data_IF_162460174871
#
_entry.id   IF_162460174871
#
_cell.length_a   1.000
_cell.length_b   1.000
_cell.length_c   1.000
_cell.angle_alpha   90.00
_cell.angle_beta   90.00
_cell.angle_gamma   90.00
#
_symmetry.space_group_name_H-M   'P 1'
#
loop_
_entity.id
_entity.type
_entity.pdbx_description
1 polymer ?
#
# COMPACT_ATOMS: atom_id res chain seq x y z
N UNK A 1 53.09 -0.66 -10.39
CA UNK A 1 52.49 -0.58 -9.63
C UNK A 1 51.35 -0.69 -10.32
N UNK A 2 49.99 -1.45 -9.36
CA UNK A 2 48.73 -2.28 -9.96
C UNK A 2 47.94 -1.09 -9.77
N UNK A 3 46.52 -0.84 -10.21
CA UNK A 3 45.44 0.23 -9.67
C UNK A 3 44.58 -0.75 -9.16
N UNK A 4 44.12 0.72 -8.04
CA UNK A 4 43.25 -0.26 -7.01
C UNK A 4 41.60 -0.69 -7.47
N UNK A 5 41.18 -1.81 -6.85
CA UNK A 5 40.06 -3.25 -7.07
C UNK A 5 39.02 -2.37 -6.59
N UNK A 6 38.58 -1.30 -6.38
CA UNK A 6 37.39 -0.74 -5.45
C UNK A 6 36.14 -0.63 -6.87
N UNK A 7 35.59 -1.63 -6.75
CA UNK A 7 34.34 -1.55 -7.54
C UNK A 7 32.96 -0.50 -6.98
N UNK A 8 33.29 0.64 -7.08
CA UNK A 8 32.08 1.92 -6.58
C UNK A 8 31.69 2.78 -7.60
N UNK A 9 31.71 2.48 -9.15
CA UNK A 9 30.96 2.71 -10.46
C UNK A 9 30.47 1.77 -11.36
N UNK A 10 29.03 1.58 -11.01
CA UNK A 10 27.96 0.59 -11.26
C UNK A 10 28.25 -0.78 -11.13
N UNK A 11 27.25 -0.96 -9.48
CA UNK A 11 26.81 -2.03 -9.64
C UNK A 11 26.43 -2.60 -10.53
N UNK A 12 26.92 -3.98 -10.73
CA UNK A 12 25.83 -5.32 -11.56
C UNK A 12 25.46 -5.09 -12.30
N UNK A 13 25.44 -4.76 -13.83
CA UNK A 13 24.79 -5.32 -14.97
C UNK A 13 25.53 -6.94 -15.12
N UNK A 14 24.90 -7.64 -14.25
CA UNK A 14 25.18 -9.16 -15.35
C UNK A 14 24.25 -9.00 -16.65
N UNK A 15 24.68 -9.79 -17.59
CA UNK A 15 24.02 -9.38 -19.06
C UNK A 15 22.71 -10.43 -19.32
N UNK A 16 22.21 -10.45 -17.49
CA UNK A 16 21.03 -10.94 -17.65
C UNK A 16 19.86 -10.47 -17.20
N UNK A 17 20.05 -8.90 -17.20
CA UNK A 17 18.88 -7.84 -17.05
C UNK A 17 18.11 -8.10 -17.58
N UNK A 18 16.60 -7.60 -17.60
CA UNK A 18 15.38 -7.22 -18.51
C UNK A 18 14.89 -6.19 -17.86
N UNK A 19 14.82 -5.01 -19.03
CA UNK A 19 13.77 -4.04 -18.11
C UNK A 19 12.73 -4.30 -19.13
N UNK A 20 11.93 -3.71 -18.74
CA UNK A 20 10.17 -3.98 -18.67
C UNK A 20 9.83 -2.70 -18.69
N UNK A 21 8.87 -2.22 -19.48
CA UNK A 21 7.86 -1.54 -19.75
C UNK A 21 6.43 -1.83 -19.79
N UNK A 22 5.39 -1.69 -18.63
CA UNK A 22 4.44 -2.67 -18.17
C UNK A 22 3.47 -1.12 -18.19
N UNK A 23 2.66 -1.52 -19.20
CA UNK A 23 1.42 -0.76 -20.25
C UNK A 23 -0.10 -0.90 -19.80
N UNK A 24 -0.74 0.27 -19.59
CA UNK A 24 -2.73 -0.07 -19.42
C UNK A 24 -2.90 0.77 -20.98
N UNK A 25 -3.98 -0.37 -21.51
CA UNK A 25 -4.75 -0.27 -22.79
C UNK A 25 -6.12 0.27 -22.25
N UNK A 26 -6.50 1.84 -22.44
CA UNK A 26 -7.39 2.72 -22.03
C UNK A 26 -8.66 2.00 -22.74
N UNK A 27 -8.17 1.08 -23.73
CA UNK A 27 -9.90 1.14 -24.64
C UNK A 27 -9.67 -0.37 -24.50
N UNK A 28 -9.27 -1.25 -24.24
CA UNK A 28 -9.53 -3.07 -24.11
C UNK A 28 -10.63 -3.46 -23.99
N UNK A 29 -11.26 -2.63 -22.81
CA UNK A 29 -12.24 -3.99 -22.79
C UNK A 29 -13.72 -2.54 -23.03
N UNK A 30 -13.81 -2.12 -24.58
CA UNK A 30 -14.60 -1.14 -24.92
C UNK A 30 -15.33 -0.10 -24.24
N UNK A 31 -16.15 0.46 -24.67
CA UNK A 31 -16.67 1.86 -24.70
C UNK A 31 -17.18 2.17 -22.63
N UNK A 32 -17.88 1.04 -22.38
CA UNK A 32 -18.43 0.77 -21.25
C UNK A 32 -17.54 -0.19 -20.03
N UNK A 33 -16.76 -0.09 -19.12
CA UNK A 33 -15.99 -0.87 -18.34
C UNK A 33 -16.66 -0.56 -16.72
N UNK A 34 -17.52 -2.26 -16.37
CA UNK A 34 -17.53 -2.10 -14.75
C UNK A 34 -16.76 -1.22 -14.56
N UNK A 35 -16.80 -0.72 -13.17
CA UNK A 35 -16.00 -0.27 -12.11
C UNK A 35 -15.04 1.81 -12.97
N UNK A 36 -15.15 1.31 -13.95
CA UNK A 36 -14.61 2.72 -14.63
C UNK A 36 -15.44 3.75 -14.76
N UNK A 37 -16.72 3.32 -14.51
CA UNK A 37 -17.90 4.65 -14.56
C UNK A 37 -18.02 5.68 -14.12
N UNK A 38 -17.28 5.44 -12.64
CA UNK A 38 -17.35 6.35 -11.71
C UNK A 38 -15.93 6.80 -11.71
N UNK A 39 -14.51 5.76 -11.40
CA UNK A 39 -13.43 6.57 -11.36
C UNK A 39 -12.87 5.90 -12.87
N UNK A 40 -12.25 6.61 -13.35
CA UNK A 40 -11.53 6.19 -14.65
C UNK A 40 -9.82 5.43 -14.57
N UNK A 41 -9.64 5.53 -13.50
CA UNK A 41 -8.05 5.41 -13.36
C UNK A 41 -7.94 3.84 -12.55
N UNK A 42 -9.03 3.11 -12.52
CA UNK A 42 -9.02 1.92 -12.02
C UNK A 42 -8.46 1.28 -12.80
N UNK A 43 -8.22 0.83 -14.59
CA UNK A 43 -8.11 0.66 -15.08
C UNK A 43 -6.21 0.43 -15.10
N UNK A 44 -5.32 1.61 -14.34
CA UNK A 44 -4.36 1.76 -14.07
C UNK A 44 -3.76 1.14 -12.65
N UNK A 45 -5.11 1.07 -11.68
CA UNK A 45 -4.90 0.13 -10.40
C UNK A 45 -4.75 -1.04 -10.81
N UNK A 46 -5.47 -1.78 -11.97
CA UNK A 46 -5.39 -3.05 -12.20
C UNK A 46 -4.31 -3.29 -12.71
N UNK A 47 -3.09 -2.74 -13.02
CA UNK A 47 -2.22 -2.53 -13.94
C UNK A 47 -1.27 -2.67 -12.54
N UNK A 48 -1.36 -2.15 -12.09
CA UNK A 48 -0.75 -1.86 -10.71
C UNK A 48 -0.51 -3.21 -9.87
N UNK A 49 -2.11 -3.73 -9.13
CA UNK A 49 -1.69 -5.22 -9.05
C UNK A 49 -1.29 -5.85 -9.45
N UNK A 50 -1.05 -5.88 -11.09
CA UNK A 50 -0.38 -7.18 -11.85
C UNK A 50 1.61 -7.02 -11.71
N UNK A 51 1.74 -5.65 -11.45
CA UNK A 51 3.11 -5.29 -11.08
C UNK A 51 3.71 -5.76 -10.06
N UNK A 52 2.44 -5.45 -8.73
CA UNK A 52 3.03 -5.93 -7.10
C UNK A 52 2.69 -7.61 -7.46
N UNK A 53 2.09 -8.69 -8.18
CA UNK A 53 2.19 -9.74 -8.31
C UNK A 53 3.48 -10.12 -8.95
N UNK A 54 3.69 -9.56 -10.36
CA UNK A 54 4.93 -10.03 -10.57
C UNK A 54 5.97 -9.65 -9.69
N UNK A 55 6.02 -9.11 -8.73
CA UNK A 55 7.53 -8.51 -8.37
C UNK A 55 7.27 -9.24 -6.73
N UNK A 56 6.56 -9.88 -6.20
CA UNK A 56 6.24 -10.55 -5.39
C UNK A 56 6.95 -12.29 -5.96
N UNK A 57 6.54 -12.80 -7.45
CA UNK A 57 7.20 -13.75 -8.12
C UNK A 57 8.23 -13.96 -8.23
N UNK A 58 8.52 -12.92 -8.71
CA UNK A 58 10.13 -12.35 -9.12
C UNK A 58 10.90 -12.85 -7.75
N UNK A 59 10.27 -11.99 -6.60
CA UNK A 59 11.34 -12.22 -5.26
C UNK A 59 11.38 -13.72 -4.79
N UNK A 60 10.52 -14.74 -5.17
CA UNK A 60 10.28 -16.17 -4.76
C UNK A 60 11.07 -16.82 -5.29
N UNK A 61 11.63 -16.40 -6.56
CA UNK A 61 12.21 -16.36 -8.11
C UNK A 61 14.05 -16.48 -7.73
N UNK A 62 14.16 -15.62 -6.90
CA UNK A 62 15.65 -15.11 -6.39
C UNK A 62 16.06 -13.74 -7.42
N UNK A 63 14.89 -13.22 -7.82
CA UNK A 63 15.32 -12.31 -8.70
C UNK A 63 14.97 -10.88 -8.35
N UNK A 64 15.72 -9.55 -8.24
CA UNK A 64 15.71 -8.17 -7.90
C UNK A 64 14.66 -7.47 -8.64
N UNK A 65 14.13 -7.17 -8.31
CA UNK A 65 13.29 -5.94 -9.46
C UNK A 65 13.10 -4.72 -9.01
N UNK A 66 13.54 -3.59 -9.68
CA UNK A 66 13.26 -2.05 -9.06
C UNK A 66 12.77 -1.16 -9.93
N UNK A 67 11.82 -0.90 -9.43
CA UNK A 67 10.32 0.17 -10.09
C UNK A 67 11.53 2.10 -10.74
N UNK A 68 11.54 2.26 -11.61
CA UNK A 68 11.82 3.26 -12.15
C UNK A 68 10.99 4.41 -12.25
N UNK A 69 10.28 5.59 -11.61
CA UNK A 69 9.96 6.37 -12.11
C UNK A 69 10.03 8.28 -12.57
N UNK A 70 11.56 7.96 -12.64
CA UNK A 70 12.12 9.85 -12.77
C UNK A 70 12.23 9.51 -14.00
N UNK A 71 11.65 9.75 -15.08
CA UNK A 71 11.30 10.04 -16.46
C UNK A 71 10.16 10.47 -16.94
N UNK A 72 9.96 11.10 -18.48
CA UNK A 72 9.07 11.75 -19.19
C UNK A 72 8.18 10.61 -19.23
N UNK A 73 6.97 10.77 -19.05
CA UNK A 73 5.80 9.90 -20.17
C UNK A 73 5.86 9.67 -20.94
N UNK A 74 6.35 10.65 -21.72
CA UNK A 74 6.18 10.94 -23.59
C UNK A 74 7.94 10.68 -24.00
N UNK A 75 8.43 10.51 -23.22
CA UNK A 75 9.86 9.96 -23.47
C UNK A 75 9.80 8.24 -23.30
N UNK A 76 9.07 7.95 -22.58
CA UNK A 76 8.72 6.22 -22.92
C UNK A 76 7.75 6.10 -24.08
N UNK A 77 6.88 6.68 -24.36
CA UNK A 77 5.99 6.97 -25.12
C UNK A 77 6.97 6.76 -26.87
N UNK A 78 7.59 7.47 -26.70
CA UNK A 78 8.39 8.13 -28.00
C UNK A 78 9.21 6.97 -28.16
N UNK A 79 10.34 6.32 -27.37
CA UNK A 79 11.51 5.59 -27.45
C UNK A 79 10.79 3.81 -28.19
N UNK A 80 9.64 3.72 -26.76
CA UNK A 80 8.79 2.41 -27.02
C UNK A 80 8.18 2.28 -28.17
N UNK A 81 7.39 3.93 -29.10
CA UNK A 81 6.42 3.79 -30.30
C UNK A 81 5.18 3.32 -29.39
N UNK A 82 4.60 3.91 -28.41
CA UNK A 82 3.42 3.31 -27.82
C UNK A 82 2.27 4.32 -28.43
N UNK A 83 1.39 3.93 -28.91
CA UNK A 83 -0.29 4.71 -29.43
C UNK A 83 -0.33 5.92 -28.18
N UNK A 84 -0.85 6.86 -28.59
CA UNK A 84 -2.36 7.40 -27.31
C UNK A 84 -2.51 6.92 -26.58
N UNK A 85 -3.57 5.93 -26.60
CA UNK A 85 -4.44 5.19 -26.03
C UNK A 85 -3.90 4.28 -24.92
N UNK A 86 -2.19 4.05 -25.32
CA UNK A 86 -1.50 3.29 -24.53
C UNK A 86 -0.65 4.05 -23.33
N UNK A 87 -0.58 3.89 -21.65
CA UNK A 87 -0.49 4.56 -20.92
C UNK A 87 0.53 3.84 -20.19
N UNK A 88 1.85 4.31 -20.38
CA UNK A 88 3.04 3.61 -19.57
C UNK A 88 2.88 3.91 -17.64
N UNK A 89 2.85 2.56 -16.91
CA UNK A 89 2.29 2.54 -15.69
C UNK A 89 4.02 2.31 -14.99
N UNK A 90 4.62 1.15 -15.45
CA UNK A 90 5.76 1.00 -14.39
C UNK A 90 6.86 0.28 -15.42
N UNK A 91 7.86 1.29 -15.28
CA UNK A 91 9.12 0.64 -16.07
C UNK A 91 10.19 -0.32 -14.84
N UNK A 92 10.65 -1.58 -15.18
CA UNK A 92 10.54 -2.40 -14.16
C UNK A 92 12.15 -2.79 -14.27
N UNK A 93 13.10 -3.13 -13.27
CA UNK A 93 14.28 -3.49 -14.01
C UNK A 93 14.34 -4.75 -13.41
N UNK A 94 14.78 -5.98 -13.67
CA UNK A 94 14.65 -7.05 -13.57
C UNK A 94 15.81 -8.03 -13.41
N UNK A 95 16.47 -8.50 -12.53
CA UNK A 95 17.58 -8.97 -12.73
C UNK A 95 17.95 -10.09 -11.89
N UNK A 96 19.43 -11.12 -11.30
CA UNK A 96 19.44 -12.00 -10.32
C UNK A 96 20.23 -10.70 -9.73
N UNK A 97 20.21 -11.20 -8.58
CA UNK A 97 20.82 -10.18 -7.19
C UNK A 97 21.55 -11.21 -6.64
N UNK A 98 22.73 -10.72 -6.16
CA UNK A 98 23.90 -11.26 -5.36
C UNK A 98 23.13 -11.69 -3.70
N UNK A 99 22.92 -10.97 -3.05
CA UNK A 99 21.63 -10.55 -1.95
C UNK A 99 20.32 -9.52 -2.06
N UNK A 100 19.78 -9.91 -0.80
CA UNK A 100 18.59 -8.46 -0.95
C UNK A 100 18.71 -8.02 0.67
N UNK A 101 18.62 -6.77 0.47
CA UNK A 101 18.49 -6.24 2.56
C UNK A 101 17.33 -6.21 2.93
N UNK A 102 17.80 -6.80 4.19
CA UNK A 102 16.93 -6.89 5.58
C UNK A 102 15.87 -5.32 5.56
N UNK A 103 16.28 -4.35 5.31
CA UNK A 103 15.61 -2.88 5.36
C UNK A 103 15.79 -2.53 4.07
N UNK A 104 14.56 -1.59 3.69
CA UNK A 104 14.72 -0.75 2.54
C UNK A 104 15.78 0.21 2.44
N UNK A 105 16.61 0.07 1.54
CA UNK A 105 17.97 1.00 0.92
C UNK A 105 17.88 2.47 1.65
N UNK A 106 16.31 3.47 1.37
CA UNK A 106 16.40 4.61 1.76
C UNK A 106 15.98 4.24 3.32
N UNK A 107 15.45 3.39 4.07
CA UNK A 107 16.05 3.74 5.49
C UNK A 107 17.10 3.94 5.87
N UNK A 108 17.99 2.64 5.06
CA UNK A 108 19.57 2.17 6.17
C UNK A 108 19.97 3.74 5.31
N UNK A 109 19.83 4.12 4.35
CA UNK A 109 20.57 5.53 3.70
C UNK A 109 19.86 6.65 4.56
N UNK A 110 18.86 6.93 5.51
CA UNK A 110 18.41 7.95 6.37
C UNK A 110 17.82 8.96 5.73
N UNK A 111 17.48 8.40 4.63
CA UNK A 111 16.29 9.28 3.56
C UNK A 111 14.74 9.07 4.26
N UNK A 112 14.60 8.11 4.66
CA UNK A 112 13.10 8.03 5.70
C UNK A 112 12.78 6.63 5.93
N UNK A 113 12.48 6.37 7.62
CA UNK A 113 12.37 5.25 8.11
C UNK A 113 10.70 5.02 7.87
N UNK A 114 10.54 3.86 7.97
CA UNK A 114 9.16 3.00 8.26
C UNK A 114 8.79 4.03 8.82
N UNK A 115 6.90 4.11 8.78
CA UNK A 115 5.95 4.65 9.05
C UNK A 115 5.15 3.72 9.87
N UNK A 116 5.23 4.21 11.66
CA UNK A 116 4.40 3.11 12.68
C UNK A 116 3.25 2.77 12.02
N UNK A 117 2.86 1.27 11.30
CA UNK A 117 1.36 1.00 11.40
C UNK A 117 0.28 1.50 12.03
N UNK A 118 0.30 1.64 13.10
CA UNK A 118 -0.71 1.77 14.34
C UNK A 118 -1.18 3.55 13.93
N UNK A 119 -0.39 4.39 13.16
CA UNK A 119 -0.22 6.02 12.40
C UNK A 119 -1.09 5.46 11.76
N UNK A 120 -1.21 4.52 10.70
CA UNK A 120 -2.14 4.20 9.33
C UNK A 120 -3.13 4.10 9.61
N UNK A 121 -3.67 3.00 10.33
CA UNK A 121 -5.01 2.18 10.67
C UNK A 121 -5.84 3.56 11.53
N UNK A 122 -7.20 3.44 10.63
CA UNK A 122 -8.13 4.29 11.04
C UNK A 122 -9.82 3.56 11.27
N UNK A 123 -10.65 3.73 12.80
CA UNK A 123 -11.26 2.78 12.73
C UNK A 123 -12.64 3.91 12.70
N UNK A 124 -13.72 3.39 11.45
CA UNK A 124 -14.97 4.02 11.33
C UNK A 124 -14.53 5.68 10.73
N UNK A 125 -13.49 6.51 11.28
CA UNK A 125 -13.43 7.95 10.57
C UNK A 125 -12.04 8.03 10.42
N UNK A 126 -11.95 8.63 9.40
CA UNK A 126 -10.47 9.51 8.90
C UNK A 126 -9.78 10.26 11.12
N UNK A 127 -8.68 9.92 11.39
CA UNK A 127 -8.18 10.31 11.83
C UNK A 127 -8.28 9.50 13.71
N UNK A 128 -9.44 8.62 13.63
CA UNK A 128 -10.12 7.69 14.96
C UNK A 128 -9.14 6.47 14.77
N UNK A 129 -8.20 6.36 15.95
CA UNK A 129 -7.76 5.28 16.26
C UNK A 129 -8.13 3.86 16.36
N UNK A 130 -8.21 3.03 15.82
CA UNK A 130 -8.81 1.66 16.68
C UNK A 130 -9.20 1.79 17.99
N UNK A 131 -9.93 1.21 18.43
CA UNK A 131 -10.51 0.74 19.98
C UNK A 131 -9.73 -0.34 20.10
N UNK A 132 -8.70 -0.65 21.19
CA UNK A 132 -8.03 -1.80 21.87
C UNK A 132 -9.40 -2.80 22.04
N UNK A 133 -9.17 -3.46 21.75
CA UNK A 133 -9.79 -4.75 22.31
C UNK A 133 -9.44 -4.54 23.92
N UNK A 134 -10.64 -4.97 25.07
CA UNK A 134 -10.67 -4.90 26.27
C UNK A 134 -10.49 -6.78 26.28
N UNK A 135 -8.96 -6.91 26.73
CA UNK A 135 -9.08 -8.55 27.05
C UNK A 135 -9.96 -9.02 27.89
N UNK A 136 -10.57 -10.23 27.11
CA UNK A 136 -11.69 -11.08 27.73
C UNK A 136 -11.28 -11.78 28.79
N UNK A 137 -11.42 -11.04 30.46
CA UNK A 137 -11.25 -11.46 31.20
C UNK A 137 -11.29 -10.24 32.51
N UNK A 138 -12.22 -9.37 32.61
CA UNK A 138 -12.17 -8.52 33.61
C UNK A 138 -13.94 -8.43 34.18
N UNK A 139 -13.80 -9.15 34.96
CA UNK A 139 -15.52 -9.17 35.66
C UNK A 139 -16.42 -7.79 35.43
N UNK A 140 -17.87 -7.87 35.42
CA UNK A 140 -18.52 -6.95 35.30
C UNK A 140 -18.25 -6.11 36.36
N UNK A 141 -17.90 -4.64 36.49
CA UNK A 141 -18.00 -3.70 37.66
C UNK A 141 -19.49 -3.90 38.42
N UNK A 142 -19.67 -4.46 39.69
CA UNK A 142 -20.95 -4.37 40.17
C UNK A 142 -22.40 -3.29 39.88
N UNK A 143 -23.53 -3.38 40.39
CA UNK A 143 -23.81 -2.15 39.57
C UNK A 143 -24.33 -1.77 41.68
N UNK A 144 -23.72 -0.42 42.05
CA UNK A 144 -24.16 0.26 43.01
C UNK A 144 -25.34 -0.20 43.78
N UNK A 145 -25.31 -0.69 44.95
CA UNK A 145 -26.36 -0.58 45.69
C UNK A 145 -27.31 0.26 46.25
N UNK A 146 -28.47 0.91 45.83
CA UNK A 146 -28.93 1.87 45.90
C UNK A 146 -30.12 1.71 47.16
N UNK A 147 -29.26 1.38 48.80
CA UNK A 147 -30.92 1.87 49.12
C UNK A 147 -30.99 3.35 49.75
N UNK A 148 -32.04 3.55 49.49
CA UNK A 148 -33.32 4.57 50.15
C UNK A 148 -33.91 4.81 50.10
N UNK A 149 -35.09 4.61 51.20
CA UNK A 149 -36.34 4.81 51.28
C UNK A 149 -36.92 6.09 50.88
N UNK A 150 -37.80 6.46 50.60
CA UNK A 150 -38.62 7.79 50.42
C UNK A 150 -40.15 7.14 50.04
N UNK A 151 -40.59 7.47 51.48
CA UNK A 151 -41.89 6.93 52.18
C UNK A 151 -43.17 7.95 51.52
N UNK A 152 -43.75 7.00 51.09
CA UNK A 152 -45.20 7.82 49.79
C UNK A 152 -45.85 8.76 50.73
N UNK A 153 -46.48 10.45 50.07
CA UNK A 153 -47.37 10.99 50.75
C UNK A 153 -48.92 10.17 50.43
N UNK A 154 -49.81 10.19 51.43
CA UNK A 154 -51.18 9.25 51.24
C UNK A 154 -52.11 10.42 50.17
N UNK A 155 -52.78 9.31 49.19
CA UNK A 155 -53.75 9.10 48.35
C UNK A 155 -55.12 10.59 49.03
N UNK A 156 -55.11 11.41 48.74
CA UNK A 156 -56.71 12.26 49.18
C UNK A 156 -57.94 11.37 48.16
N UNK A 157 -58.37 10.77 48.95
CA UNK A 157 -59.39 10.60 47.75
C UNK A 157 -60.61 11.64 47.63
N UNK A 158 -61.61 11.82 46.41
CA UNK A 158 -62.65 12.48 45.94
C UNK A 158 -63.74 12.49 46.34
N UNK A 159 -64.79 13.46 47.37
CA UNK A 159 -66.13 13.36 47.59
C UNK A 159 -67.15 13.08 46.91
N UNK A 160 -68.18 13.01 47.53
CA UNK A 160 -69.26 12.19 46.42
C UNK A 160 -69.87 13.28 45.68
#
# INVERSE_FOLDING_TARGET
MPAPSDGWLYGGYRTDTINLCITCDRDRAGPVVIGRTHDHRMDLYSVVCAVQNLWLAARSEGLGVGWVSIFRPEDIKRVLSLPENIVPVAYLCIGRVSHFHDRPELETAGWRSRLPLEQLIHMNGWGQPPRRRRPAGGGRPGLPEQGRSVGSPPLRKPAT
#
